data_IF_024206214916
#
_entry.id   IF_024206214916
#
_cell.length_a   1.000
_cell.length_b   1.000
_cell.length_c   1.000
_cell.angle_alpha   90.00
_cell.angle_beta   90.00
_cell.angle_gamma   90.00
#
_symmetry.space_group_name_H-M   'P 1'
#
loop_
_entity.id
_entity.type
_entity.pdbx_description
1 polymer ?
#
# COMPACT_ATOMS: atom_id res chain seq x y z
N UNK A 1 -3.46 -8.75 -23.14
CA UNK A 1 -2.65 -9.05 -24.92
C UNK A 1 -2.62 -7.81 -25.76
N UNK A 2 -3.77 -6.97 -26.48
CA UNK A 2 -3.73 -5.72 -26.76
C UNK A 2 -3.17 -4.38 -26.14
N UNK A 3 -2.87 -4.48 -24.71
CA UNK A 3 -2.31 -3.44 -23.70
C UNK A 3 -1.05 -3.52 -24.21
N UNK A 4 -0.13 -4.83 -24.48
CA UNK A 4 1.22 -4.62 -24.24
C UNK A 4 1.93 -4.13 -25.66
N UNK A 5 1.29 -3.94 -26.60
CA UNK A 5 1.76 -3.93 -28.20
C UNK A 5 1.17 -2.24 -27.94
N UNK A 6 0.12 -1.52 -27.26
CA UNK A 6 -0.49 -0.34 -26.95
C UNK A 6 0.87 0.42 -26.09
N UNK A 7 1.28 -0.49 -25.02
CA UNK A 7 2.42 0.11 -24.52
C UNK A 7 3.55 0.30 -25.34
N UNK A 8 3.92 -0.29 -25.92
CA UNK A 8 4.99 -0.91 -26.72
C UNK A 8 5.10 0.50 -27.51
N UNK A 9 4.02 0.82 -28.42
CA UNK A 9 3.90 1.67 -29.11
C UNK A 9 4.14 3.59 -28.62
N UNK A 10 3.24 3.39 -27.38
CA UNK A 10 2.90 4.54 -26.57
C UNK A 10 4.92 4.74 -26.16
N UNK A 11 5.87 4.05 -25.82
CA UNK A 11 6.91 3.58 -24.76
C UNK A 11 7.82 4.62 -26.03
N UNK A 12 7.23 3.67 -27.53
CA UNK A 12 8.18 4.44 -28.18
C UNK A 12 8.44 5.75 -29.00
N UNK A 13 6.71 6.31 -28.74
CA UNK A 13 6.99 7.46 -29.27
C UNK A 13 7.27 8.52 -27.71
N UNK A 14 6.74 8.29 -26.57
CA UNK A 14 7.20 9.10 -25.58
C UNK A 14 8.86 9.07 -25.35
N UNK A 15 9.75 8.67 -25.31
CA UNK A 15 11.12 8.16 -25.46
C UNK A 15 11.59 9.51 -26.30
N UNK A 16 11.13 9.03 -27.79
CA UNK A 16 11.48 10.49 -28.61
C UNK A 16 10.47 12.03 -27.94
N UNK A 17 9.57 11.94 -27.84
CA UNK A 17 9.06 13.01 -27.15
C UNK A 17 9.82 13.71 -25.94
N UNK A 18 10.50 13.22 -24.59
CA UNK A 18 10.84 13.77 -23.57
C UNK A 18 12.44 13.91 -24.24
N UNK A 19 12.87 12.90 -24.85
CA UNK A 19 14.26 13.50 -25.24
C UNK A 19 14.61 14.76 -26.34
N UNK A 20 13.53 14.83 -26.60
CA UNK A 20 13.47 16.33 -27.92
C UNK A 20 13.25 17.65 -26.86
N UNK A 21 12.67 17.41 -25.04
CA UNK A 21 12.02 18.04 -24.88
C UNK A 21 12.57 18.86 -23.38
N UNK A 22 13.51 19.81 -23.72
CA UNK A 22 14.82 20.14 -22.42
C UNK A 22 14.19 20.12 -21.11
N UNK A 23 12.64 20.92 -21.40
CA UNK A 23 11.72 20.10 -19.93
C UNK A 23 11.62 19.17 -18.89
N UNK A 24 12.11 17.94 -19.84
CA UNK A 24 12.45 16.61 -19.26
C UNK A 24 13.93 16.33 -19.31
N UNK A 25 14.50 16.99 -19.82
CA UNK A 25 15.99 16.24 -20.06
C UNK A 25 16.90 16.66 -18.40
N UNK A 26 16.35 17.73 -18.26
CA UNK A 26 16.34 18.02 -16.24
C UNK A 26 16.51 17.64 -15.38
N UNK A 27 15.18 16.35 -15.39
CA UNK A 27 14.16 15.86 -14.16
C UNK A 27 15.17 14.84 -13.89
N UNK A 28 16.21 14.57 -12.67
CA UNK A 28 16.35 13.19 -12.06
C UNK A 28 16.41 12.80 -11.01
N UNK A 29 14.14 12.87 -11.16
CA UNK A 29 13.61 11.94 -10.63
C UNK A 29 12.25 11.49 -10.77
N UNK A 30 12.11 10.17 -10.48
CA UNK A 30 10.73 9.76 -11.28
C UNK A 30 9.44 10.28 -10.25
N UNK A 31 9.62 11.14 -9.46
CA UNK A 31 8.83 11.64 -8.79
C UNK A 31 8.91 13.30 -9.18
N UNK A 32 9.70 13.89 -9.88
CA UNK A 32 9.72 15.00 -10.82
C UNK A 32 9.13 14.60 -12.21
N UNK A 33 9.64 13.49 -12.86
CA UNK A 33 8.99 12.90 -13.75
C UNK A 33 7.21 13.31 -14.07
N UNK A 34 6.88 12.73 -13.14
CA UNK A 34 5.62 12.32 -12.66
C UNK A 34 4.64 13.38 -12.51
N UNK A 35 5.29 14.61 -11.65
CA UNK A 35 4.76 15.88 -11.87
C UNK A 35 5.03 16.29 -13.21
N UNK A 36 6.03 16.25 -13.44
CA UNK A 36 5.82 17.48 -14.83
C UNK A 36 5.08 16.74 -16.12
N UNK A 37 4.91 15.29 -16.16
CA UNK A 37 4.09 14.86 -17.02
C UNK A 37 2.58 15.22 -16.98
N UNK A 38 1.99 15.74 -15.41
CA UNK A 38 0.98 15.81 -15.30
C UNK A 38 0.65 17.34 -15.81
N UNK A 39 1.68 18.21 -15.55
CA UNK A 39 1.76 20.02 -15.53
C UNK A 39 1.40 20.07 -17.07
N UNK A 40 2.18 19.38 -18.22
CA UNK A 40 2.71 18.93 -19.61
C UNK A 40 1.51 18.15 -19.77
N UNK A 41 0.72 18.04 -19.25
CA UNK A 41 -0.48 16.73 -19.80
C UNK A 41 -0.31 15.42 -20.54
N UNK A 42 0.83 15.09 -20.54
CA UNK A 42 1.54 14.47 -20.87
C UNK A 42 0.57 13.05 -20.52
N UNK A 43 0.61 13.02 -19.22
CA UNK A 43 -0.28 12.04 -18.63
C UNK A 43 -1.40 11.49 -19.15
N UNK A 44 -2.11 12.40 -20.21
CA UNK A 44 -3.04 11.91 -21.12
C UNK A 44 -3.21 11.22 -22.25
N UNK A 45 -1.66 12.17 -22.80
CA UNK A 45 -1.13 11.42 -23.95
C UNK A 45 -0.71 9.71 -24.11
N UNK A 46 0.01 9.95 -22.95
CA UNK A 46 0.76 8.58 -22.69
C UNK A 46 0.57 7.81 -21.36
N UNK A 47 -1.12 7.18 -21.49
CA UNK A 47 -1.52 6.88 -19.91
C UNK A 47 -0.99 5.64 -19.82
N UNK A 48 -0.72 4.87 -20.33
CA UNK A 48 -0.35 3.49 -20.25
C UNK A 48 1.38 3.71 -19.33
N UNK A 49 2.10 4.85 -19.77
CA UNK A 49 3.51 4.57 -19.32
C UNK A 49 3.16 5.52 -18.13
N UNK A 50 2.56 6.72 -17.88
CA UNK A 50 2.18 7.17 -16.79
C UNK A 50 1.59 6.51 -15.87
N UNK A 51 0.88 5.03 -15.94
CA UNK A 51 0.10 3.99 -14.79
C UNK A 51 1.57 3.36 -14.07
N UNK A 52 2.76 3.19 -15.21
CA UNK A 52 3.38 2.89 -14.89
C UNK A 52 4.52 3.72 -13.90
N UNK A 53 4.84 4.54 -14.25
CA UNK A 53 5.48 5.61 -13.35
C UNK A 53 5.09 5.62 -12.27
N UNK A 54 3.43 5.64 -11.94
CA UNK A 54 2.42 5.65 -10.69
C UNK A 54 2.96 4.40 -9.84
N UNK A 55 3.23 3.44 -10.52
CA UNK A 55 3.47 2.15 -9.96
C UNK A 55 5.16 1.80 -9.49
N UNK A 56 6.14 2.51 -9.88
CA UNK A 56 6.84 2.56 -9.97
C UNK A 56 7.16 3.21 -8.29
N UNK A 57 5.99 4.43 -8.45
CA UNK A 57 6.07 5.24 -6.89
C UNK A 57 5.74 4.52 -6.01
N UNK A 58 4.31 3.91 -6.09
CA UNK A 58 3.70 2.93 -5.05
C UNK A 58 4.34 1.81 -5.24
N UNK A 59 4.87 1.07 -5.73
CA UNK A 59 5.41 -0.18 -4.99
C UNK A 59 6.24 -0.12 -4.29
N UNK A 60 7.47 0.47 -4.06
CA UNK A 60 7.81 0.32 -2.29
C UNK A 60 7.48 0.84 -1.20
N UNK A 61 6.14 1.51 -1.60
CA UNK A 61 5.00 1.66 -0.34
C UNK A 61 4.28 0.24 -0.06
N UNK A 62 4.20 -0.09 -0.66
CA UNK A 62 3.22 -1.40 -0.81
C UNK A 62 4.26 -2.43 -0.89
N UNK A 63 5.20 -3.07 -0.98
CA UNK A 63 6.12 -3.87 -0.90
C UNK A 63 6.77 -3.65 0.87
N UNK A 64 7.30 -1.93 1.48
CA UNK A 64 7.13 -2.18 2.73
C UNK A 64 6.13 -2.22 3.50
N UNK A 65 5.36 -2.16 3.12
CA UNK A 65 3.68 -2.35 4.11
C UNK A 65 3.42 -3.84 3.88
N UNK A 66 3.95 -4.79 3.22
CA UNK A 66 3.79 -6.44 3.03
C UNK A 66 4.89 -6.44 3.98
N UNK A 67 6.22 -6.04 3.97
CA UNK A 67 7.42 -6.91 4.43
C UNK A 67 7.33 -6.54 5.89
N UNK A 68 6.43 -4.86 6.27
CA UNK A 68 6.29 -4.85 8.12
C UNK A 68 4.86 -6.16 8.19
N UNK A 69 4.07 -6.59 7.69
CA UNK A 69 2.74 -7.53 7.85
C UNK A 69 3.51 -8.66 8.05
N UNK A 70 4.30 -9.17 7.08
CA UNK A 70 5.24 -10.56 7.32
C UNK A 70 6.25 -10.25 8.70
N UNK A 71 7.07 -9.02 8.53
CA UNK A 71 8.01 -9.26 9.93
C UNK A 71 7.29 -9.06 11.40
N UNK A 72 5.84 -8.04 11.17
CA UNK A 72 4.74 -8.48 12.08
C UNK A 72 4.58 -10.00 12.82
N UNK A 73 3.92 -10.87 12.08
CA UNK A 73 3.28 -12.06 11.73
C UNK A 73 4.41 -13.02 12.38
N UNK A 74 5.60 -12.72 11.82
CA UNK A 74 6.77 -13.37 12.29
C UNK A 74 6.77 -13.20 13.55
N UNK A 75 6.80 -12.18 14.14
CA UNK A 75 6.91 -11.35 15.45
C UNK A 75 5.81 -12.03 16.15
N UNK A 76 4.85 -12.35 16.23
CA UNK A 76 3.40 -12.39 16.57
C UNK A 76 3.31 -14.33 16.61
N UNK A 77 3.87 -14.55 15.62
CA UNK A 77 4.30 -16.27 15.61
C UNK A 77 5.26 -16.68 16.12
N UNK A 78 6.06 -15.79 17.02
CA UNK A 78 7.29 -16.43 17.99
C UNK A 78 6.97 -16.42 19.15
N UNK A 79 6.30 -14.79 19.26
CA UNK A 79 5.87 -15.12 20.41
C UNK A 79 4.82 -15.43 20.70
N UNK A 80 3.51 -16.25 20.21
CA UNK A 80 2.70 -17.21 20.66
C UNK A 80 2.89 -18.41 20.36
N UNK A 81 4.48 -19.06 20.07
CA UNK A 81 4.72 -20.15 19.76
C UNK A 81 4.83 -21.26 20.72
N UNK A 82 3.54 -21.30 21.90
CA UNK A 82 3.38 -22.24 22.83
C UNK A 82 1.65 -22.58 23.27
N UNK A 83 0.73 -21.55 22.68
CA UNK A 83 -0.74 -21.50 22.65
C UNK A 83 -1.81 -21.49 22.22
N UNK A 84 -1.41 -20.77 21.01
CA UNK A 84 -2.70 -20.26 20.09
C UNK A 84 -2.19 -20.80 18.64
N UNK A 85 -3.92 -21.24 18.18
CA UNK A 85 -3.57 -22.02 17.09
C UNK A 85 -4.24 -20.79 15.63
N UNK A 86 -4.40 -20.95 14.54
CA UNK A 86 -4.40 -20.38 12.92
C UNK A 86 -5.75 -19.42 13.32
N UNK A 87 -6.71 -19.91 14.00
CA UNK A 87 -7.83 -18.73 14.58
C UNK A 87 -7.43 -17.47 14.91
N UNK A 88 -7.06 -17.89 16.13
CA UNK A 88 -6.35 -17.06 16.63
C UNK A 88 -5.17 -16.01 16.80
N UNK A 89 -4.55 -16.47 15.41
CA UNK A 89 -3.50 -15.70 15.14
C UNK A 89 -4.15 -14.75 13.95
N UNK A 90 -5.34 -15.52 13.40
CA UNK A 90 -5.54 -14.30 12.26
C UNK A 90 -7.09 -13.23 13.16
N UNK A 91 -7.00 -13.61 14.32
CA UNK A 91 -8.16 -12.92 15.21
C UNK A 91 -6.89 -11.06 15.35
N UNK A 92 -5.84 -11.81 15.88
CA UNK A 92 -4.39 -10.76 16.31
C UNK A 92 -4.21 -10.16 14.82
N UNK A 93 -4.17 -10.29 13.29
CA UNK A 93 -3.59 -9.71 12.54
C UNK A 93 -4.53 -8.81 12.02
N UNK A 94 -5.44 -8.59 11.80
CA UNK A 94 -6.91 -7.51 12.04
C UNK A 94 -6.88 -6.35 12.78
N UNK A 95 -6.42 -6.59 14.28
CA UNK A 95 -5.97 -4.84 14.49
C UNK A 95 -4.62 -4.41 14.38
N UNK A 96 -3.57 -5.45 13.69
CA UNK A 96 -2.38 -4.54 13.42
C UNK A 96 -2.38 -4.73 12.31
N UNK A 97 -2.97 -4.71 10.98
CA UNK A 97 -3.30 -4.57 9.80
C UNK A 97 -3.92 -3.27 9.89
N UNK A 98 -5.10 -3.35 10.48
CA UNK A 98 -6.10 -2.42 10.69
C UNK A 98 -5.37 -1.24 12.01
N UNK A 99 -4.12 -1.26 12.11
CA UNK A 99 -3.92 -0.22 12.99
C UNK A 99 -4.30 1.13 13.34
N UNK A 100 -4.65 1.92 12.06
CA UNK A 100 -4.82 3.08 12.36
C UNK A 100 -6.52 3.49 12.52
N UNK A 101 -7.10 2.46 12.30
CA UNK A 101 -8.73 2.43 12.66
C UNK A 101 -8.63 1.73 14.62
N UNK A 102 -7.81 0.79 14.95
CA UNK A 102 -7.31 0.29 16.09
C UNK A 102 -7.02 1.49 16.91
N UNK A 103 -6.21 2.01 16.47
CA UNK A 103 -5.49 3.35 17.23
C UNK A 103 -6.64 4.20 17.39
N UNK A 104 -8.03 4.40 16.47
CA UNK A 104 -9.15 5.71 17.15
C UNK A 104 -9.99 4.82 18.36
N UNK A 105 -9.59 3.59 18.49
CA UNK A 105 -10.62 3.06 19.56
C UNK A 105 -10.16 3.17 21.02
N UNK A 106 -10.89 4.09 21.93
CA UNK A 106 -10.66 4.60 22.81
C UNK A 106 -10.96 3.06 24.01
N UNK A 107 -9.67 3.47 25.30
CA UNK A 107 -9.29 1.86 26.04
C UNK A 107 -10.75 2.01 26.34
N UNK A 108 -11.36 2.99 27.21
CA UNK A 108 -12.31 2.72 28.27
C UNK A 108 -13.70 1.90 27.38
N UNK A 109 -13.76 2.53 25.85
CA UNK A 109 -14.83 1.65 24.92
C UNK A 109 -14.62 0.34 24.98
N UNK A 110 -13.28 -0.48 25.00
CA UNK A 110 -12.74 -1.44 24.89
C UNK A 110 -12.83 -2.08 26.71
N UNK A 111 -12.36 -1.50 27.60
CA UNK A 111 -12.60 -1.67 29.46
C UNK A 111 -14.35 -1.99 29.29
N UNK A 112 -14.87 -0.73 28.94
CA UNK A 112 -16.65 -1.37 28.90
C UNK A 112 -16.58 -2.18 28.23
N UNK A 113 -16.81 -2.90 27.10
CA UNK A 113 -17.27 -4.15 26.34
C UNK A 113 -16.58 -5.16 27.33
N UNK A 114 -15.47 -5.54 27.98
CA UNK A 114 -14.97 -6.68 28.60
C UNK A 114 -15.70 -7.00 29.78
N UNK A 115 -16.09 -5.65 30.67
CA UNK A 115 -16.75 -5.33 31.61
C UNK A 115 -18.42 -5.63 31.24
N UNK A 116 -19.07 -5.70 30.05
CA UNK A 116 -20.24 -5.97 29.65
C UNK A 116 -20.36 -7.12 29.06
N UNK A 117 -19.47 -8.07 28.94
CA UNK A 117 -19.07 -9.71 28.46
C UNK A 117 -18.99 -10.00 29.71
N UNK A 118 -18.33 -9.80 30.52
CA UNK A 118 -18.01 -10.41 32.43
C UNK A 118 -19.25 -11.05 32.58
N UNK A 119 -19.68 -9.62 33.11
CA UNK A 119 -21.26 -9.51 33.45
C UNK A 119 -21.83 -10.46 32.99
N UNK A 120 -21.99 -10.63 31.51
CA UNK A 120 -23.37 -11.45 30.84
C UNK A 120 -22.88 -13.34 31.14
N UNK A 121 -21.71 -13.34 31.33
CA UNK A 121 -21.02 -14.38 31.96
C UNK A 121 -20.92 -14.96 33.39
N UNK A 122 -21.90 -13.95 34.08
CA UNK A 122 -21.57 -13.67 35.83
C UNK A 122 -23.12 -14.04 35.67
N UNK A 123 -23.95 -13.85 34.86
CA UNK A 123 -25.79 -13.79 35.02
C UNK A 123 -26.46 -15.51 34.24
N UNK A 124 -25.29 -16.36 34.24
CA UNK A 124 -25.96 -17.65 33.68
C UNK A 124 -25.04 -18.27 34.17
#
# INVERSE_FOLDING_TARGET
MIDLVSLEHQLSTYIIDMRTSEEFTSLTSIAALAKQMVKDKKNVVYPLVYKLIVFALTLPVATATVERAFSAMKIIKHRLRSKMGDAWLNDCLVPYIEKEVFDSVSNEVIMQHYQKMQSRMQSL
#
